data_IF_522163066229
#
_entry.id   IF_522163066229
#
_cell.length_a   1.000
_cell.length_b   1.000
_cell.length_c   1.000
_cell.angle_alpha   90.00
_cell.angle_beta   90.00
_cell.angle_gamma   90.00
#
_symmetry.space_group_name_H-M   'P 1'
#
loop_
_entity.id
_entity.type
_entity.pdbx_description
1 polymer ?
#
# COMPACT_ATOMS: atom_id res chain seq x y z
N UNK A 1 -47.48 52.37 31.00
CA UNK A 1 -47.47 51.60 31.32
C UNK A 1 -47.66 50.43 31.12
N UNK A 2 -47.03 49.27 30.55
CA UNK A 2 -46.62 47.39 30.35
C UNK A 2 -47.61 47.15 28.93
N UNK A 3 -47.12 47.01 28.25
CA UNK A 3 -47.45 45.37 27.66
C UNK A 3 -46.62 44.71 27.97
N UNK A 4 -48.24 43.60 28.31
CA UNK A 4 -47.67 42.29 28.35
C UNK A 4 -49.32 41.41 28.28
N UNK A 5 -49.62 41.11 27.03
CA UNK A 5 -50.55 40.00 27.14
C UNK A 5 -50.13 39.32 25.90
N UNK A 6 -49.05 39.06 24.91
CA UNK A 6 -48.57 38.65 23.84
C UNK A 6 -47.80 37.39 23.71
N UNK A 7 -47.95 37.20 25.35
CA UNK A 7 -45.86 35.62 25.23
C UNK A 7 -46.84 34.08 25.82
N UNK A 8 -47.71 33.69 25.67
CA UNK A 8 -48.28 32.45 25.71
C UNK A 8 -48.21 31.64 24.29
N UNK A 9 -48.34 31.92 23.47
CA UNK A 9 -48.63 31.05 22.04
C UNK A 9 -47.16 30.86 21.46
N UNK A 10 -46.04 31.98 21.18
CA UNK A 10 -44.61 31.68 21.09
C UNK A 10 -43.53 30.65 21.52
N UNK A 11 -44.38 30.39 22.98
CA UNK A 11 -43.72 29.32 23.32
C UNK A 11 -43.49 27.96 23.20
N UNK A 12 -44.79 27.72 22.93
CA UNK A 12 -45.07 26.16 22.83
C UNK A 12 -44.47 25.61 20.81
N UNK A 13 -44.63 26.52 20.00
CA UNK A 13 -43.88 26.33 18.85
C UNK A 13 -42.50 26.54 18.81
N UNK A 14 -42.23 27.29 19.73
CA UNK A 14 -40.33 27.29 19.46
C UNK A 14 -39.69 26.12 20.06
N UNK A 15 -40.50 25.14 21.44
CA UNK A 15 -40.20 23.84 22.26
C UNK A 15 -40.72 23.03 21.04
N UNK A 16 -41.38 22.85 20.16
CA UNK A 16 -41.66 21.78 19.40
C UNK A 16 -40.58 21.41 18.55
N UNK A 17 -40.42 22.62 17.59
CA UNK A 17 -39.12 22.76 16.39
C UNK A 17 -37.70 22.61 17.54
N UNK A 18 -37.48 23.04 18.25
CA UNK A 18 -36.46 23.25 19.20
C UNK A 18 -36.28 21.62 19.54
N UNK A 19 -37.03 21.05 20.10
CA UNK A 19 -37.32 19.25 21.09
C UNK A 19 -36.93 18.59 19.36
N UNK A 20 -37.15 18.80 18.47
CA UNK A 20 -37.65 17.61 17.19
C UNK A 20 -36.09 17.71 16.42
N UNK A 21 -35.62 18.97 16.72
CA UNK A 21 -33.76 19.40 16.08
C UNK A 21 -32.95 18.38 17.19
N UNK A 22 -33.32 18.85 18.21
CA UNK A 22 -32.09 18.23 19.68
C UNK A 22 -32.58 16.98 19.72
N UNK A 23 -33.71 16.19 19.33
CA UNK A 23 -34.12 14.63 19.13
C UNK A 23 -33.43 14.20 18.16
N UNK A 24 -32.99 14.80 16.93
CA UNK A 24 -32.52 14.26 15.86
C UNK A 24 -30.78 14.61 15.86
N UNK A 25 -30.32 15.41 16.58
CA UNK A 25 -29.06 15.47 16.60
C UNK A 25 -28.30 14.30 17.56
N UNK A 26 -29.26 14.02 18.71
CA UNK A 26 -28.83 13.18 19.84
C UNK A 26 -29.30 11.51 19.24
N UNK A 27 -30.01 11.52 18.19
CA UNK A 27 -30.92 9.99 18.18
C UNK A 27 -29.43 9.55 16.15
N UNK A 28 -28.69 10.21 16.35
CA UNK A 28 -27.56 10.25 15.43
C UNK A 28 -26.55 9.14 15.91
N UNK A 29 -26.30 9.03 17.38
CA UNK A 29 -25.35 8.27 17.85
C UNK A 29 -25.40 6.73 18.04
N UNK A 30 -26.52 6.37 17.86
CA UNK A 30 -26.65 4.87 18.33
C UNK A 30 -26.11 4.01 17.34
N UNK A 31 -25.56 3.90 16.43
CA UNK A 31 -25.24 2.64 15.44
C UNK A 31 -24.00 3.31 14.14
N UNK A 32 -22.99 3.41 15.17
CA UNK A 32 -21.73 3.44 14.60
C UNK A 32 -20.95 1.84 14.39
N UNK A 33 -21.18 1.27 13.80
CA UNK A 33 -20.91 -0.17 14.10
C UNK A 33 -19.14 0.35 13.70
N UNK A 34 -18.41 -0.03 14.60
CA UNK A 34 -17.40 0.21 14.38
C UNK A 34 -16.89 -0.78 13.49
N UNK A 35 -16.48 -0.62 12.18
CA UNK A 35 -15.82 -1.69 11.22
C UNK A 35 -14.22 -1.77 11.55
N UNK A 36 -14.02 -2.95 12.42
CA UNK A 36 -12.55 -2.79 12.42
C UNK A 36 -11.81 -3.24 11.18
N UNK A 37 -10.66 -2.60 10.76
CA UNK A 37 -9.78 -3.33 9.59
C UNK A 37 -9.36 -4.57 9.65
N UNK A 38 -9.31 -5.43 8.53
CA UNK A 38 -9.11 -6.73 8.96
C UNK A 38 -7.88 -7.31 9.57
N UNK A 39 -7.14 -6.54 9.56
CA UNK A 39 -5.53 -6.73 10.17
C UNK A 39 -5.44 -6.14 11.62
N UNK A 40 -6.32 -5.83 12.27
CA UNK A 40 -6.80 -5.22 13.83
C UNK A 40 -7.19 -6.63 14.65
N UNK A 41 -8.32 -7.08 13.73
CA UNK A 41 -8.66 -8.49 15.09
C UNK A 41 -7.59 -9.04 14.87
N UNK A 42 -7.79 -9.75 16.22
CA UNK A 42 -6.27 -10.74 16.96
C UNK A 42 -6.45 -11.91 16.27
N UNK A 43 -7.48 -12.47 15.01
CA UNK A 43 -6.70 -13.57 14.01
C UNK A 43 -5.19 -13.88 13.87
N UNK A 44 -4.80 -15.39 13.74
CA UNK A 44 -4.28 -15.39 13.29
C UNK A 44 -4.16 -16.15 12.19
N UNK A 45 -3.67 -15.85 10.87
CA UNK A 45 -3.68 -16.06 9.93
C UNK A 45 -3.26 -18.08 9.50
N UNK A 46 -4.25 -18.64 8.75
CA UNK A 46 -3.71 -19.97 9.10
C UNK A 46 -2.21 -20.47 8.29
N UNK A 47 -1.94 -19.29 7.09
CA UNK A 47 -0.80 -19.16 6.24
C UNK A 47 -0.28 -17.69 6.59
N UNK A 48 0.91 -18.11 6.88
CA UNK A 48 1.89 -16.60 7.12
C UNK A 48 2.06 -16.07 5.40
N UNK A 49 2.00 -14.50 5.40
CA UNK A 49 2.37 -13.74 4.26
C UNK A 49 4.02 -14.57 4.11
N UNK A 50 4.18 -14.66 2.65
CA UNK A 50 5.48 -15.18 2.35
C UNK A 50 6.05 -13.26 2.06
N UNK A 51 6.92 -13.14 2.30
CA UNK A 51 7.92 -11.93 2.18
C UNK A 51 8.38 -11.59 0.91
N UNK A 52 8.58 -12.77 0.60
CA UNK A 52 9.69 -12.94 -1.31
C UNK A 52 8.74 -13.60 -2.02
N UNK A 53 7.47 -13.84 -2.11
CA UNK A 53 6.50 -13.84 -2.94
C UNK A 53 6.95 -13.82 -4.41
N UNK A 54 7.50 -12.92 -4.81
CA UNK A 54 7.53 -12.42 -5.83
C UNK A 54 9.10 -12.44 -6.15
N UNK A 55 9.37 -13.31 -5.77
CA UNK A 55 11.31 -13.73 -6.00
C UNK A 55 12.46 -13.00 -6.36
N UNK A 56 11.95 -11.22 -6.05
CA UNK A 56 12.84 -10.13 -6.21
C UNK A 56 13.44 -10.11 -5.24
N UNK A 57 14.12 -10.51 -3.94
CA UNK A 57 14.83 -9.87 -2.68
C UNK A 57 16.59 -10.51 -3.54
N UNK A 58 17.12 -9.70 -3.05
CA UNK A 58 18.56 -10.23 -3.39
C UNK A 58 19.25 -11.53 -3.41
N UNK A 59 18.80 -11.77 -1.93
CA UNK A 59 19.28 -13.18 -1.63
C UNK A 59 18.31 -14.09 -2.58
N UNK A 60 17.68 -13.76 -3.42
CA UNK A 60 17.04 -15.13 -4.18
C UNK A 60 17.79 -14.88 -5.54
N UNK A 61 18.29 -13.61 -5.88
CA UNK A 61 18.80 -13.79 -7.07
C UNK A 61 20.16 -13.69 -7.69
N UNK A 62 21.09 -13.77 -6.32
CA UNK A 62 22.50 -14.30 -6.40
C UNK A 62 22.52 -15.55 -5.64
N UNK A 63 23.28 -16.52 -6.27
CA UNK A 63 23.32 -18.06 -5.98
C UNK A 63 23.84 -18.02 -4.83
N UNK A 64 23.65 -18.75 -4.01
CA UNK A 64 24.10 -19.37 -2.18
C UNK A 64 24.97 -19.78 -2.20
N UNK A 65 26.36 -19.75 -1.48
CA UNK A 65 27.61 -19.94 -0.64
C UNK A 65 27.25 -21.77 -0.95
N UNK A 66 28.40 -22.23 -2.09
CA UNK A 66 28.65 -23.48 -1.62
C UNK A 66 28.43 -24.33 -0.11
N UNK A 67 29.08 -23.91 0.39
CA UNK A 67 29.35 -23.53 2.17
C UNK A 67 28.61 -22.73 3.11
N UNK A 68 27.92 -23.24 3.88
CA UNK A 68 27.17 -22.26 4.71
C UNK A 68 28.82 -22.04 5.62
N UNK A 69 29.19 -20.72 5.80
CA UNK A 69 29.89 -20.39 7.37
C UNK A 69 29.06 -21.17 8.38
N UNK A 70 30.03 -21.85 9.03
CA UNK A 70 29.38 -22.09 10.58
C UNK A 70 29.67 -21.20 11.18
N UNK A 71 28.24 -20.42 11.80
CA UNK A 71 28.62 -19.58 12.80
C UNK A 71 28.92 -20.38 14.27
N UNK A 72 28.74 -21.21 14.57
CA UNK A 72 28.83 -22.20 15.63
C UNK A 72 30.59 -22.38 16.04
N UNK A 73 31.44 -22.47 15.34
CA UNK A 73 32.59 -23.06 15.51
C UNK A 73 33.96 -21.32 15.98
N UNK A 74 32.73 -21.88 17.70
CA UNK A 74 33.73 -20.76 18.63
C UNK A 74 34.11 -22.48 19.56
N UNK A 75 35.91 -22.57 19.44
CA UNK A 75 36.26 -23.55 20.09
C UNK A 75 36.53 -24.67 18.79
N UNK A 76 37.24 -24.84 18.40
CA UNK A 76 38.88 -25.33 18.89
C UNK A 76 39.85 -24.66 18.07
N UNK A 77 41.23 -24.57 18.82
CA UNK A 77 42.21 -23.92 17.84
C UNK A 77 42.64 -25.22 18.36
N UNK A 78 43.28 -26.17 16.86
CA UNK A 78 44.14 -26.70 16.36
C UNK A 78 45.03 -26.28 15.27
N UNK A 79 46.43 -26.04 15.93
CA UNK A 79 46.85 -24.95 14.03
C UNK A 79 47.39 -26.63 13.45
N UNK A 80 46.71 -25.87 12.29
CA UNK A 80 47.77 -26.67 10.81
C UNK A 80 48.24 -25.18 10.22
N UNK A 81 49.24 -24.81 9.39
CA UNK A 81 49.53 -23.90 8.74
C UNK A 81 48.78 -23.51 7.84
N UNK A 82 47.59 -24.29 7.43
CA UNK A 82 46.64 -24.20 6.00
C UNK A 82 45.75 -22.84 6.51
N UNK A 83 45.68 -22.30 7.75
CA UNK A 83 44.35 -21.47 7.98
C UNK A 83 44.75 -20.22 7.81
N UNK A 84 45.45 -19.34 7.35
CA UNK A 84 45.57 -18.11 7.47
C UNK A 84 44.99 -17.82 6.28
N UNK A 85 45.57 -18.27 4.89
CA UNK A 85 44.87 -18.14 3.22
C UNK A 85 44.01 -19.11 2.95
N UNK A 86 42.81 -19.93 3.33
CA UNK A 86 42.09 -19.89 3.08
C UNK A 86 40.58 -19.08 3.59
N UNK A 87 41.15 -18.39 4.75
CA UNK A 87 40.60 -17.75 6.11
C UNK A 87 40.05 -16.24 4.93
N UNK A 88 41.37 -16.06 4.23
CA UNK A 88 41.15 -15.03 3.79
C UNK A 88 40.56 -15.39 2.21
N UNK A 89 41.15 -16.42 1.93
CA UNK A 89 39.28 -16.59 0.35
C UNK A 89 38.40 -16.89 0.88
N UNK A 90 37.61 -17.25 1.99
CA UNK A 90 36.39 -17.08 2.07
C UNK A 90 35.82 -15.96 3.18
N UNK A 91 36.59 -15.12 3.55
CA UNK A 91 36.61 -13.69 3.77
C UNK A 91 35.57 -12.96 2.23
N UNK A 92 37.20 -13.21 1.00
CA UNK A 92 36.91 -12.18 0.10
C UNK A 92 35.94 -12.94 -0.85
N UNK A 93 34.70 -14.11 -0.80
CA UNK A 93 34.32 -14.61 -1.16
C UNK A 93 32.82 -14.21 -0.62
N UNK A 94 32.87 -13.89 0.26
CA UNK A 94 31.65 -13.36 1.37
C UNK A 94 31.67 -12.06 1.00
N UNK A 95 32.61 -11.14 0.94
CA UNK A 95 32.75 -9.64 0.68
C UNK A 95 32.41 -9.47 -1.08
N UNK A 96 32.67 -10.54 -1.75
CA UNK A 96 32.51 -10.20 -3.37
C UNK A 96 30.66 -10.90 -3.41
N UNK A 97 30.47 -11.67 -2.49
CA UNK A 97 28.86 -11.98 -2.35
C UNK A 97 27.94 -10.73 -2.07
N UNK A 98 28.06 -10.41 -0.83
CA UNK A 98 27.66 -8.95 -0.76
C UNK A 98 27.57 -7.49 -1.38
N UNK A 99 28.56 -7.33 -2.31
CA UNK A 99 28.75 -6.89 -3.24
C UNK A 99 27.90 -6.96 -4.03
N UNK A 100 27.75 -8.54 -4.99
CA UNK A 100 26.54 -8.47 -5.47
C UNK A 100 25.05 -8.41 -5.15
N UNK A 101 24.90 -8.46 -3.53
CA UNK A 101 23.16 -8.48 -2.92
C UNK A 101 22.88 -6.90 -3.15
N UNK A 102 24.11 -6.22 -2.60
CA UNK A 102 23.88 -4.88 -2.76
C UNK A 102 23.32 -3.94 -4.21
N UNK A 103 24.22 -4.74 -5.44
CA UNK A 103 23.87 -4.18 -6.76
C UNK A 103 22.22 -4.94 -7.24
N UNK A 104 21.86 -6.14 -6.80
CA UNK A 104 21.03 -6.50 -6.91
C UNK A 104 19.74 -5.85 -5.93
N UNK A 105 19.90 -4.87 -4.98
CA UNK A 105 18.71 -4.42 -4.19
C UNK A 105 17.75 -3.52 -5.01
N UNK A 106 16.77 -3.67 -4.73
CA UNK A 106 15.68 -2.33 -4.82
C UNK A 106 16.18 -0.96 -4.70
N UNK A 107 16.54 -0.16 -5.53
CA UNK A 107 16.88 1.27 -5.01
C UNK A 107 15.78 2.13 -5.31
N UNK A 108 14.94 2.00 -5.26
CA UNK A 108 13.92 2.64 -6.28
C UNK A 108 12.10 2.07 -5.78
N UNK A 109 11.45 2.93 -5.05
CA UNK A 109 10.24 2.49 -4.67
C UNK A 109 9.30 2.35 -6.20
N UNK A 110 8.31 1.38 -6.52
CA UNK A 110 7.93 1.54 -7.80
C UNK A 110 6.44 2.00 -7.66
N UNK A 111 5.63 2.89 -8.14
CA UNK A 111 4.29 3.07 -8.16
C UNK A 111 3.57 2.18 -9.55
N UNK A 112 2.90 1.19 -9.12
CA UNK A 112 2.22 0.33 -10.15
C UNK A 112 0.75 0.98 -10.42
N UNK A 113 0.27 1.58 -11.54
CA UNK A 113 -1.20 2.20 -11.63
C UNK A 113 -1.92 1.27 -12.32
N UNK A 114 -2.74 0.33 -12.00
CA UNK A 114 -3.32 -0.49 -12.94
C UNK A 114 -4.52 0.33 -13.63
N UNK A 115 -4.75 0.27 -14.60
CA UNK A 115 -5.90 1.19 -15.60
C UNK A 115 -6.74 -0.38 -16.39
N UNK A 116 -7.87 -0.08 -15.33
CA UNK A 116 -8.89 -0.61 -16.53
C UNK A 116 -9.41 -0.39 -17.97
N UNK A 117 -9.56 -1.13 -18.52
CA UNK A 117 -10.02 -0.65 -19.97
C UNK A 117 -11.10 -0.25 -20.54
N UNK A 118 -11.23 1.08 -21.29
CA UNK A 118 -12.82 1.55 -21.28
C UNK A 118 -13.79 0.34 -22.32
N UNK A 119 -15.05 1.30 -21.94
CA UNK A 119 -16.02 0.67 -22.65
C UNK A 119 -15.67 0.36 -24.23
N UNK A 120 -15.96 -1.06 -24.96
CA UNK A 120 -15.67 -1.21 -26.12
C UNK A 120 -17.05 -2.18 -26.84
N UNK A 121 -16.95 -2.64 -27.68
CA UNK A 121 -17.85 -3.02 -28.35
C UNK A 121 -17.65 -4.71 -28.29
N UNK A 122 -18.52 -5.38 -27.46
CA UNK A 122 -18.46 -6.81 -27.23
C UNK A 122 -19.30 -7.90 -28.10
N UNK A 123 -20.45 -7.00 -28.85
CA UNK A 123 -20.80 -7.78 -29.98
C UNK A 123 -20.11 -8.08 -31.47
N UNK A 124 -18.89 -7.38 -31.45
CA UNK A 124 -17.81 -7.70 -32.15
C UNK A 124 -17.42 -8.80 -32.67
N UNK A 125 -17.73 -9.67 -34.22
CA UNK A 125 -17.60 -10.92 -34.60
C UNK A 125 -16.05 -11.13 -33.88
N UNK A 126 -14.92 -10.15 -34.65
CA UNK A 126 -13.48 -10.55 -34.84
C UNK A 126 -12.79 -9.70 -33.18
N UNK A 127 -11.73 -10.21 -33.10
CA UNK A 127 -11.27 -9.23 -32.18
C UNK A 127 -10.65 -7.65 -32.18
N UNK A 128 -10.41 -7.69 -33.52
CA UNK A 128 -10.17 -6.30 -34.37
C UNK A 128 -11.25 -5.18 -34.31
N UNK A 129 -12.49 -5.98 -34.62
CA UNK A 129 -13.80 -4.73 -34.59
C UNK A 129 -14.06 -4.55 -33.19
N UNK A 130 -13.20 -5.20 -32.17
CA UNK A 130 -13.70 -4.63 -30.60
C UNK A 130 -13.28 -3.41 -29.88
N UNK A 131 -13.53 -2.19 -30.80
CA UNK A 131 -13.34 -1.02 -30.48
C UNK A 131 -13.92 -0.16 -29.42
N UNK A 132 -13.49 0.51 -28.85
CA UNK A 132 -13.74 1.28 -28.36
C UNK A 132 -14.77 1.97 -28.55
N UNK A 133 -16.41 2.00 -27.61
CA UNK A 133 -17.50 3.04 -27.93
C UNK A 133 -17.00 4.32 -28.05
N UNK A 134 -17.79 5.65 -28.44
CA UNK A 134 -17.89 6.56 -28.29
C UNK A 134 -17.63 7.01 -26.49
N UNK A 135 -18.31 6.44 -25.71
CA UNK A 135 -18.21 6.51 -23.99
C UNK A 135 -17.08 6.21 -23.60
N UNK A 136 -16.49 5.13 -24.03
CA UNK A 136 -15.44 4.28 -23.72
C UNK A 136 -14.02 5.59 -23.98
N UNK A 137 -14.39 6.41 -25.45
CA UNK A 137 -12.88 7.04 -25.74
C UNK A 137 -13.05 8.35 -24.63
N UNK A 138 -14.60 8.60 -24.46
CA UNK A 138 -14.54 10.11 -23.91
C UNK A 138 -14.04 9.44 -22.28
N UNK A 139 -14.52 8.48 -21.96
CA UNK A 139 -14.01 7.85 -20.49
C UNK A 139 -12.68 7.81 -20.03
N UNK A 140 -11.98 7.38 -21.26
CA UNK A 140 -10.46 7.00 -21.23
C UNK A 140 -9.92 8.52 -21.27
N UNK A 141 -10.39 9.67 -22.09
CA UNK A 141 -9.78 10.77 -22.62
C UNK A 141 -9.83 11.81 -21.02
N UNK A 142 -10.92 11.42 -20.22
CA UNK A 142 -10.97 11.91 -19.11
C UNK A 142 -10.18 11.54 -17.92
N UNK A 143 -9.89 9.91 -17.90
CA UNK A 143 -9.04 9.74 -17.52
C UNK A 143 -7.70 9.48 -17.46
N UNK A 144 -6.98 9.85 -18.54
CA UNK A 144 -5.80 10.71 -18.96
C UNK A 144 -5.24 11.91 -18.49
N UNK A 145 -6.54 12.72 -18.39
CA UNK A 145 -6.25 14.08 -18.30
C UNK A 145 -6.44 13.80 -16.61
N UNK A 146 -6.61 13.15 -15.55
CA UNK A 146 -6.70 13.16 -14.27
C UNK A 146 -5.17 12.59 -13.97
N UNK A 147 -4.88 11.36 -14.85
CA UNK A 147 -3.84 10.61 -14.35
C UNK A 147 -2.20 11.72 -14.69
N UNK A 148 -2.25 12.28 -16.01
CA UNK A 148 -1.35 13.49 -15.84
C UNK A 148 -1.83 14.46 -14.81
N UNK A 149 -2.49 15.13 -14.36
CA UNK A 149 -2.61 15.83 -13.61
C UNK A 149 -1.91 14.72 -11.79
N UNK A 150 -2.19 14.08 -11.41
CA UNK A 150 -2.27 13.32 -10.74
C UNK A 150 -0.40 12.93 -10.90
N UNK A 151 0.03 13.39 -11.73
CA UNK A 151 1.58 12.11 -11.81
C UNK A 151 2.38 13.89 -11.75
N UNK A 152 2.19 14.66 -12.20
CA UNK A 152 2.34 15.99 -12.59
C UNK A 152 2.52 16.77 -11.28
N UNK A 153 1.55 16.53 -10.02
CA UNK A 153 1.13 16.91 -8.91
C UNK A 153 2.15 16.45 -7.26
N UNK A 154 1.75 15.25 -7.67
CA UNK A 154 2.35 14.08 -6.44
C UNK A 154 3.53 13.44 -6.49
N UNK A 155 3.48 12.74 -7.53
CA UNK A 155 5.00 12.02 -7.78
C UNK A 155 6.02 13.61 -8.38
N UNK A 156 6.09 14.65 -8.79
CA UNK A 156 7.20 15.49 -8.52
C UNK A 156 7.34 16.27 -7.90
N UNK A 157 5.91 16.44 -6.45
CA UNK A 157 6.71 17.11 -4.69
C UNK A 157 7.10 16.29 -3.84
N UNK A 158 6.82 14.53 -4.55
CA UNK A 158 7.34 13.85 -3.13
C UNK A 158 9.39 12.97 -3.24
N UNK A 159 9.71 14.26 -4.50
CA UNK A 159 11.18 13.81 -4.06
C UNK A 159 11.60 15.03 -3.19
N UNK A 160 12.23 14.63 -1.35
CA UNK A 160 12.69 15.49 -0.69
C UNK A 160 14.25 15.73 -1.66
N UNK A 161 14.66 16.84 -1.55
CA UNK A 161 16.67 17.15 -2.13
C UNK A 161 16.84 16.63 -0.80
N UNK A 162 17.83 15.30 -0.90
CA UNK A 162 18.79 14.88 -0.43
C UNK A 162 20.29 15.20 -0.68
#
# INVERSE_FOLDING_TARGET
MSWMRGGRQLGVVAAAAGGSVVGFLLGRDERRVSVDASWTTGYTPSVKWDWNWDRRDADSLVKPLKHKPNYNNNNNNNLTNTSHFSNDINNNMIEAREEKLEKERATASRHLIFVRHGQYNLQASTDQDRTLTKLGACLLSSLFHYLSLYVSTYLSTSLPIS
#
